data_IF_696239782597
#
_entry.id   IF_696239782597
#
_cell.length_a   1.000
_cell.length_b   1.000
_cell.length_c   1.000
_cell.angle_alpha   90.00
_cell.angle_beta   90.00
_cell.angle_gamma   90.00
#
_symmetry.space_group_name_H-M   'P 1'
#
loop_
_entity.id
_entity.type
_entity.pdbx_description
1 polymer ?
#
# COMPACT_ATOMS: atom_id res chain seq x y z
N UNK A 1 3.62 24.84 -11.55
CA UNK A 1 3.39 23.47 -11.03
C UNK A 1 2.94 22.48 -10.12
N UNK A 2 2.30 21.92 -9.88
CA UNK A 2 2.25 21.17 -8.83
C UNK A 2 3.37 20.21 -8.77
N UNK A 3 3.86 19.87 -7.49
CA UNK A 3 5.31 19.10 -7.47
C UNK A 3 4.41 17.82 -7.22
N UNK A 4 3.88 16.76 -7.73
CA UNK A 4 4.04 15.27 -6.68
C UNK A 4 5.26 14.91 -6.42
N UNK A 5 5.81 13.83 -5.33
CA UNK A 5 6.45 13.69 -4.50
C UNK A 5 5.75 11.82 -4.04
N UNK A 6 6.75 10.81 -4.50
CA UNK A 6 6.08 9.42 -4.24
C UNK A 6 6.72 9.28 -3.18
N UNK A 7 5.78 8.59 -2.07
CA UNK A 7 6.34 8.20 -0.94
C UNK A 7 6.07 6.85 -0.65
N UNK A 8 5.61 5.91 -1.83
CA UNK A 8 5.09 4.41 -1.44
C UNK A 8 6.60 3.70 -1.59
N UNK A 9 6.53 2.88 -1.08
CA UNK A 9 7.81 1.32 -1.14
C UNK A 9 6.91 0.81 -2.31
N UNK A 10 8.24 -0.18 -3.35
CA UNK A 10 7.99 -1.24 -3.81
C UNK A 10 7.13 -2.37 -3.52
N UNK A 11 6.29 -2.65 -3.90
CA UNK A 11 5.70 -4.26 -3.65
C UNK A 11 6.65 -5.14 -4.25
N UNK A 12 6.88 -6.29 -4.10
CA UNK A 12 7.88 -7.23 -4.51
C UNK A 12 7.56 -8.62 -3.34
N UNK A 13 7.74 -9.91 -4.32
CA UNK A 13 7.78 -10.89 -3.50
C UNK A 13 8.70 -10.82 -2.42
N UNK A 14 8.22 -11.54 -0.90
CA UNK A 14 9.70 -11.79 -0.53
C UNK A 14 10.16 -10.43 0.32
N UNK A 15 9.15 -9.25 0.13
CA UNK A 15 9.47 -8.24 0.52
C UNK A 15 9.11 -8.04 2.33
N UNK A 16 9.58 -7.21 3.19
CA UNK A 16 9.47 -7.33 4.67
C UNK A 16 8.31 -6.95 4.97
N UNK A 17 7.44 -7.76 6.18
CA UNK A 17 6.10 -7.38 6.14
C UNK A 17 6.35 -7.79 7.69
N UNK A 18 5.29 -7.09 8.69
CA UNK A 18 5.50 -7.47 9.95
C UNK A 18 5.29 -8.65 10.67
N UNK A 19 5.96 -9.54 11.32
CA UNK A 19 6.12 -10.64 11.89
C UNK A 19 4.29 -11.37 11.90
N UNK A 20 4.25 -12.00 11.34
CA UNK A 20 3.24 -13.26 11.41
C UNK A 20 1.71 -12.58 10.91
N UNK A 21 2.30 -11.68 9.87
CA UNK A 21 1.31 -11.11 8.65
C UNK A 21 1.62 -11.79 7.35
N UNK A 22 0.53 -12.34 6.69
CA UNK A 22 0.63 -12.46 5.05
C UNK A 22 1.69 -11.84 4.58
N UNK A 23 2.68 -12.60 3.91
CA UNK A 23 3.60 -12.08 2.83
C UNK A 23 2.86 -11.57 1.80
N UNK A 24 3.73 -10.59 0.70
CA UNK A 24 3.14 -10.65 -0.58
C UNK A 24 4.08 -11.63 -1.30
N UNK A 25 3.05 -11.99 -2.35
CA UNK A 25 3.19 -12.60 -3.46
C UNK A 25 2.67 -12.18 -4.92
N UNK A 26 4.14 -12.30 -5.75
CA UNK A 26 3.37 -11.92 -7.28
C UNK A 26 4.08 -13.05 -7.95
N UNK A 27 2.84 -13.77 -8.88
CA UNK A 27 3.23 -14.54 -9.69
C UNK A 27 3.14 -14.56 -11.18
N UNK A 28 3.27 -14.63 -12.35
CA UNK A 28 2.76 -14.83 -13.27
C UNK A 28 1.71 -15.39 -14.23
N UNK A 29 0.74 -14.66 -14.54
CA UNK A 29 -0.56 -15.33 -14.70
C UNK A 29 -0.54 -15.60 -16.07
N UNK A 30 0.00 -14.49 -17.03
CA UNK A 30 -0.05 -15.00 -17.81
C UNK A 30 0.80 -14.28 -18.86
N UNK A 31 2.11 -14.43 -19.89
CA UNK A 31 2.90 -13.40 -20.87
C UNK A 31 2.49 -12.99 -22.19
N UNK A 32 3.00 -12.40 -22.52
CA UNK A 32 3.05 -11.75 -24.52
C UNK A 32 3.21 -13.00 -25.40
N UNK A 33 4.20 -13.54 -24.70
CA UNK A 33 4.78 -14.81 -25.72
C UNK A 33 4.21 -16.41 -25.69
N UNK A 34 2.89 -15.81 -24.79
CA UNK A 34 2.29 -17.61 -24.32
C UNK A 34 1.06 -16.83 -25.26
N UNK A 35 0.90 -15.83 -25.86
CA UNK A 35 -0.10 -15.70 -27.14
C UNK A 35 0.26 -15.74 -28.52
N UNK A 36 1.71 -15.84 -28.82
CA UNK A 36 2.30 -16.92 -30.11
C UNK A 36 1.87 -17.55 -30.89
N UNK A 37 1.16 -17.39 -31.74
CA UNK A 37 0.58 -18.30 -32.63
C UNK A 37 -0.82 -18.59 -32.62
N UNK A 38 -1.51 -17.68 -31.81
CA UNK A 38 -2.88 -17.47 -31.62
C UNK A 38 -3.58 -16.75 -32.68
N UNK A 39 -3.95 -17.03 -33.79
CA UNK A 39 -4.31 -16.04 -35.09
C UNK A 39 -5.71 -15.82 -35.10
N UNK A 40 -6.57 -15.84 -34.39
CA UNK A 40 -8.21 -15.86 -34.43
C UNK A 40 -7.66 -14.93 -32.77
N UNK A 41 -7.05 -14.44 -32.35
CA UNK A 41 -7.01 -13.17 -31.46
C UNK A 41 -7.01 -11.73 -32.51
N UNK A 42 -7.41 -10.69 -32.20
CA UNK A 42 -7.24 -9.58 -32.73
C UNK A 42 -6.32 -9.03 -32.04
N UNK A 43 -4.89 -9.21 -31.87
CA UNK A 43 -3.87 -8.50 -31.70
C UNK A 43 -3.50 -8.29 -30.20
N UNK A 44 -4.47 -8.97 -29.20
CA UNK A 44 -4.81 -9.02 -28.06
C UNK A 44 -3.93 -9.37 -27.09
N UNK A 45 -2.64 -9.65 -27.09
CA UNK A 45 -1.91 -10.17 -25.93
C UNK A 45 -1.52 -9.77 -24.84
N UNK A 46 -2.17 -10.15 -23.47
CA UNK A 46 -2.49 -9.12 -21.96
C UNK A 46 -1.03 -9.79 -21.67
N UNK A 47 -0.32 -9.17 -20.96
CA UNK A 47 1.18 -9.87 -20.33
C UNK A 47 -0.11 -8.54 -18.88
N UNK A 48 -0.06 -10.54 -17.47
CA UNK A 48 -0.56 -10.09 -16.72
C UNK A 48 0.15 -10.98 -15.34
N UNK A 49 0.03 -10.45 -14.06
CA UNK A 49 0.48 -10.79 -12.92
C UNK A 49 -0.67 -11.17 -11.72
N UNK A 50 -1.01 -12.42 -10.98
CA UNK A 50 -1.37 -12.52 -10.16
C UNK A 50 -1.22 -12.11 -8.65
N UNK A 51 -1.45 -10.58 -7.93
CA UNK A 51 -1.03 -10.80 -6.82
C UNK A 51 -2.00 -11.29 -5.45
N UNK A 52 -0.96 -11.43 -4.42
CA UNK A 52 -1.60 -11.88 -2.82
C UNK A 52 -0.85 -11.22 -2.10
N UNK A 53 -1.53 -10.68 -1.29
CA UNK A 53 -0.66 -9.58 0.06
C UNK A 53 -1.96 -9.47 0.78
N UNK A 54 -1.84 -9.27 2.17
CA UNK A 54 -2.44 -8.59 3.42
C UNK A 54 -2.59 -6.99 3.33
N UNK A 55 -3.29 -6.61 3.99
CA UNK A 55 -3.99 -5.14 3.93
C UNK A 55 -3.17 -4.07 4.70
N UNK A 56 -2.33 -5.19 5.41
CA UNK A 56 -1.26 -4.19 5.90
C UNK A 56 0.38 -4.46 5.12
N UNK A 57 0.03 -5.16 4.05
CA UNK A 57 1.31 -5.19 3.25
C UNK A 57 2.16 -3.89 2.27
N UNK A 58 3.39 -2.85 2.67
CA UNK A 58 3.92 -2.31 2.05
C UNK A 58 3.09 -0.99 2.97
N UNK A 59 3.25 0.09 1.72
CA UNK A 59 2.91 1.71 2.64
C UNK A 59 0.82 1.27 2.01
N UNK A 60 0.56 1.65 2.91
CA UNK A 60 -0.85 1.29 3.08
C UNK A 60 -1.55 1.98 4.03
N UNK A 61 -3.34 2.07 4.25
CA UNK A 61 -3.88 3.12 4.84
C UNK A 61 -4.71 2.07 5.72
N UNK A 62 -4.64 2.10 7.12
CA UNK A 62 -5.90 1.29 8.26
C UNK A 62 -7.13 2.03 8.02
N UNK A 63 -7.41 0.93 7.94
CA UNK A 63 -9.12 1.55 8.17
C UNK A 63 -9.83 1.25 9.72
N UNK A 64 -10.48 1.88 10.59
CA UNK A 64 -11.07 2.28 11.66
C UNK A 64 -11.23 1.05 12.14
N UNK A 65 -11.74 0.18 11.50
CA UNK A 65 -12.24 -1.64 11.92
C UNK A 65 -11.17 -2.25 12.34
N UNK A 66 -9.69 -1.74 11.59
CA UNK A 66 -8.07 -2.45 12.14
C UNK A 66 -8.40 -2.40 13.78
N UNK A 67 -8.76 -0.93 14.09
CA UNK A 67 -8.30 -0.57 15.51
C UNK A 67 -8.75 -1.22 16.63
N UNK A 68 -10.12 -1.32 16.41
CA UNK A 68 -10.75 -1.94 17.56
C UNK A 68 -12.07 -2.48 17.24
N UNK A 69 -12.23 -3.87 17.91
CA UNK A 69 -14.43 -4.01 18.08
C UNK A 69 -15.78 -3.44 18.14
N UNK A 70 -15.60 -2.16 18.56
CA UNK A 70 -16.62 -1.29 18.42
C UNK A 70 -16.65 -0.67 17.16
N UNK A 71 -15.53 -1.13 16.16
CA UNK A 71 -15.29 0.02 14.77
C UNK A 71 -15.58 -1.27 13.67
N UNK A 72 -15.98 -2.32 14.21
CA UNK A 72 -16.16 -3.41 12.59
C UNK A 72 -17.29 -2.93 11.41
N UNK A 73 -17.62 -2.24 11.58
CA UNK A 73 -18.39 -1.37 10.65
C UNK A 73 -17.89 -0.71 9.51
N UNK A 74 -17.09 -0.43 9.94
CA UNK A 74 -16.05 1.34 9.78
C UNK A 74 -14.93 0.49 8.51
N UNK A 75 -15.17 -0.09 7.77
CA UNK A 75 -14.35 -0.86 6.52
C UNK A 75 -13.72 -0.17 5.32
N UNK A 76 -12.41 0.30 4.89
CA UNK A 76 -11.70 1.19 4.37
C UNK A 76 -13.12 1.76 2.87
N UNK A 77 -13.87 0.62 2.41
CA UNK A 77 -14.25 1.34 1.23
C UNK A 77 -15.77 1.96 1.86
N UNK A 78 -16.21 1.93 3.06
CA UNK A 78 -16.81 3.14 3.72
C UNK A 78 -16.61 4.40 4.20
N UNK A 79 -15.08 4.38 3.85
CA UNK A 79 -14.69 6.14 4.71
C UNK A 79 -15.00 7.15 3.57
N UNK A 80 -15.16 7.94 3.92
CA UNK A 80 -15.19 9.19 2.98
C UNK A 80 -13.79 9.85 2.09
N UNK A 81 -14.14 9.89 1.09
CA UNK A 81 -12.74 10.22 0.41
C UNK A 81 -11.75 11.62 0.45
N UNK A 82 -12.55 12.29 1.46
CA UNK A 82 -11.83 13.75 1.66
C UNK A 82 -10.70 13.13 2.78
N UNK A 83 -10.61 12.22 3.18
CA UNK A 83 -9.62 11.72 4.00
C UNK A 83 -8.51 11.03 3.56
N UNK A 84 -8.82 10.82 2.10
CA UNK A 84 -7.61 10.38 1.36
C UNK A 84 -7.00 11.58 0.25
N UNK A 85 -7.73 12.66 0.51
CA UNK A 85 -6.73 13.59 -0.19
C UNK A 85 -7.14 15.02 0.78
N UNK A 86 -6.18 15.27 1.28
CA UNK A 86 -6.30 16.27 2.17
C UNK A 86 -4.88 16.97 2.29
N UNK A 87 -4.87 18.21 3.25
CA UNK A 87 -3.69 18.77 3.30
C UNK A 87 -3.24 18.22 4.44
N UNK A 88 -1.59 17.88 4.83
CA UNK A 88 -0.60 16.90 5.81
C UNK A 88 0.00 17.89 5.80
N UNK A 89 1.40 17.66 7.00
CA UNK A 89 2.24 18.54 7.48
C UNK A 89 3.17 17.20 7.81
N UNK A 90 4.46 17.77 7.05
CA UNK A 90 5.59 17.38 7.15
C UNK A 90 6.42 17.89 8.60
N UNK A 91 6.75 16.75 9.73
CA UNK A 91 7.49 17.21 10.90
C UNK A 91 8.82 16.27 10.68
N UNK A 92 10.17 17.52 10.97
CA UNK A 92 11.13 16.86 10.62
C UNK A 92 11.75 16.05 12.21
N UNK A 93 11.69 14.87 12.41
CA UNK A 93 12.14 14.37 13.44
C UNK A 93 13.37 13.26 13.34
N UNK A 94 13.89 13.19 12.29
CA UNK A 94 14.66 12.46 11.79
C UNK A 94 15.99 11.85 12.87
N UNK A 95 15.67 12.77 14.11
CA UNK A 95 17.03 12.88 15.15
C UNK A 95 16.31 11.75 16.34
N UNK A 96 15.51 11.10 16.17
CA UNK A 96 15.18 10.09 17.22
C UNK A 96 15.29 9.01 16.48
N UNK A 97 15.64 7.92 17.52
CA UNK A 97 16.38 6.54 17.01
C UNK A 97 15.21 5.73 17.18
N UNK A 98 15.19 4.64 17.14
CA UNK A 98 14.04 3.67 17.41
C UNK A 98 13.89 3.34 18.54
N UNK A 99 12.69 3.31 18.94
CA UNK A 99 11.62 3.08 20.62
C UNK A 99 11.63 4.48 20.88
N UNK A 100 12.44 5.28 20.17
CA UNK A 100 12.00 6.94 20.92
C UNK A 100 10.59 7.07 20.86
N UNK A 101 10.16 8.00 22.02
CA UNK A 101 8.85 8.28 21.85
C UNK A 101 8.54 10.08 21.38
N UNK A 102 7.33 10.06 20.33
CA UNK A 102 7.59 11.50 20.29
C UNK A 102 6.77 12.14 20.93
N UNK A 103 7.09 13.15 21.84
CA UNK A 103 6.66 14.20 22.84
C UNK A 103 5.31 15.27 22.47
N UNK A 104 4.30 15.33 23.16
CA UNK A 104 4.05 16.93 22.83
C UNK A 104 5.04 18.39 22.37
N UNK A 105 5.49 18.53 23.30
CA UNK A 105 7.11 19.21 23.67
C UNK A 105 7.44 19.37 22.04
N UNK A 106 7.52 18.06 21.46
CA UNK A 106 8.12 18.65 20.15
C UNK A 106 7.68 18.77 19.62
N UNK A 107 6.05 18.63 19.69
CA UNK A 107 5.41 19.28 18.13
C UNK A 107 4.92 20.91 18.40
N UNK A 108 5.00 21.38 19.36
CA UNK A 108 5.03 22.17 19.71
C UNK A 108 5.78 23.39 18.61
N UNK A 109 5.88 24.20 17.45
CA UNK A 109 6.43 24.96 16.80
C UNK A 109 6.02 26.75 17.19
#
# INVERSE_FOLDING_TARGET
>A
MIEIVDLSQELFSGMPVFPGLPGVQITTHMTHEEWDGVTDSDVISPAVNRLELGEHAGTHVDAFSHMARQYRGRSIDTMPLSMFYTEGICLDLSHKGPGDLIEPEELSK
#
